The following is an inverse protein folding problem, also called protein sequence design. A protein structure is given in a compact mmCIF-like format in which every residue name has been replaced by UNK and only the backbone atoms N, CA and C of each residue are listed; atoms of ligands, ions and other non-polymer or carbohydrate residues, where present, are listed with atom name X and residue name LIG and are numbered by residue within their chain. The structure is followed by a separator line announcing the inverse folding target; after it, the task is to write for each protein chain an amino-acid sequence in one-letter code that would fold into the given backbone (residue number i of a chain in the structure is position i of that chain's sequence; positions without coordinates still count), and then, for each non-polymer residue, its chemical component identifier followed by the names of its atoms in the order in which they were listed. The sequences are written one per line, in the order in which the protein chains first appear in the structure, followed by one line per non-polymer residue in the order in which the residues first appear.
data_IF_120240171996
#
_entry.id   IF_120240171996
#
_cell.length_a   1.000
_cell.length_b   1.000
_cell.length_c   1.000
_cell.angle_alpha   90.00
_cell.angle_beta   90.00
_cell.angle_gamma   90.00
#
_symmetry.space_group_name_H-M   'P 1'
#
loop_
_entity.id
_entity.type
_entity.pdbx_description
1 polymer ?
#
# COMPACT_ATOMS: atom_id res chain seq x y z
N UNK A 1 13.22 -10.58 -99.54
CA UNK A 1 11.69 -11.13 -99.53
C UNK A 1 11.44 -11.96 -98.41
N UNK A 2 10.32 -11.52 -97.77
CA UNK A 2 10.08 -11.71 -95.91
C UNK A 2 10.45 -12.72 -95.34
N UNK A 3 10.27 -12.40 -93.78
CA UNK A 3 8.96 -11.49 -93.57
C UNK A 3 9.65 -10.97 -91.54
N UNK A 4 9.62 -9.99 -90.78
CA UNK A 4 9.01 -10.10 -89.78
C UNK A 4 7.54 -10.01 -89.10
N UNK A 5 7.70 -10.85 -88.07
CA UNK A 5 7.35 -10.41 -86.85
C UNK A 5 8.01 -10.80 -85.24
N UNK A 6 7.55 -9.81 -84.59
CA UNK A 6 7.10 -10.12 -82.54
C UNK A 6 8.30 -10.42 -81.96
N UNK A 7 9.07 -9.60 -80.72
CA UNK A 7 8.85 -9.04 -79.83
C UNK A 7 8.26 -10.50 -78.89
N UNK A 8 8.51 -10.26 -78.12
CA UNK A 8 8.52 -11.26 -76.85
C UNK A 8 9.45 -11.21 -75.74
N UNK A 9 9.56 -9.95 -74.77
CA UNK A 9 9.80 -9.62 -74.07
C UNK A 9 10.13 -11.26 -72.52
N UNK A 10 10.61 -11.78 -72.18
CA UNK A 10 10.50 -12.76 -71.53
C UNK A 10 9.82 -11.64 -69.97
N UNK A 11 8.65 -12.18 -69.33
CA UNK A 11 8.04 -11.64 -68.42
C UNK A 11 9.00 -11.45 -67.12
N UNK A 12 9.70 -12.56 -67.24
CA UNK A 12 10.40 -13.47 -66.12
C UNK A 12 11.54 -12.15 -65.05
N UNK A 13 11.51 -11.48 -65.62
CA UNK A 13 12.97 -10.81 -64.77
C UNK A 13 12.30 -9.25 -63.66
N UNK A 14 10.51 -9.93 -64.01
CA UNK A 14 9.80 -8.68 -62.64
C UNK A 14 9.66 -9.38 -61.54
N UNK A 15 10.17 -10.79 -61.10
CA UNK A 15 9.20 -11.89 -60.30
C UNK A 15 10.65 -12.06 -59.27
N UNK A 16 11.84 -12.17 -59.95
CA UNK A 16 13.12 -12.60 -58.71
C UNK A 16 13.40 -11.13 -57.97
N UNK A 17 12.87 -9.68 -58.07
CA UNK A 17 13.04 -8.84 -57.19
C UNK A 17 12.51 -8.94 -55.72
N UNK A 18 12.15 -10.21 -55.40
CA UNK A 18 11.61 -10.49 -53.65
C UNK A 18 13.64 -10.28 -53.46
N UNK A 19 13.61 -9.39 -52.84
CA UNK A 19 15.04 -8.77 -51.87
C UNK A 19 15.35 -9.98 -51.33
N UNK A 20 16.19 -10.61 -51.14
CA UNK A 20 16.56 -11.57 -50.17
C UNK A 20 16.38 -10.95 -48.78
N UNK A 21 14.84 -11.20 -48.11
CA UNK A 21 14.69 -11.30 -46.65
C UNK A 21 15.70 -12.25 -45.61
N UNK A 22 17.09 -11.32 -45.94
CA UNK A 22 17.84 -11.69 -44.76
C UNK A 22 17.38 -12.27 -43.50
N UNK A 23 17.70 -13.59 -43.21
CA UNK A 23 17.03 -14.78 -42.39
C UNK A 23 17.71 -13.15 -40.98
N UNK A 24 16.74 -12.57 -40.19
CA UNK A 24 17.39 -11.41 -39.26
C UNK A 24 18.10 -12.97 -38.61
N UNK A 25 19.10 -12.69 -38.28
CA UNK A 25 19.86 -14.38 -37.50
C UNK A 25 19.63 -14.17 -36.41
N UNK A 26 19.78 -15.51 -35.62
CA UNK A 26 19.50 -15.92 -34.41
C UNK A 26 19.66 -15.27 -33.19
N UNK A 27 21.19 -14.58 -33.42
CA UNK A 27 22.02 -13.72 -33.06
C UNK A 27 21.16 -12.19 -32.55
N UNK A 28 20.50 -11.55 -33.61
CA UNK A 28 19.84 -10.69 -33.39
C UNK A 28 18.29 -10.56 -32.91
N UNK A 29 17.81 -11.82 -32.52
CA UNK A 29 16.62 -12.01 -31.96
C UNK A 29 16.81 -12.29 -30.73
N UNK A 30 17.89 -12.86 -30.22
CA UNK A 30 18.55 -13.00 -28.79
C UNK A 30 19.14 -11.97 -28.18
N UNK A 31 19.56 -10.55 -29.21
CA UNK A 31 19.71 -9.26 -28.61
C UNK A 31 18.98 -8.54 -28.19
N UNK A 32 17.82 -8.48 -29.57
CA UNK A 32 16.42 -7.76 -28.43
C UNK A 32 15.90 -8.31 -27.76
N UNK A 33 16.34 -9.71 -27.99
CA UNK A 33 14.90 -10.17 -26.23
C UNK A 33 15.79 -9.97 -25.11
N UNK A 34 17.16 -10.06 -25.11
CA UNK A 34 17.87 -9.96 -23.77
C UNK A 34 17.82 -8.12 -23.40
N UNK A 35 17.89 -7.06 -24.42
CA UNK A 35 17.37 -5.27 -24.38
C UNK A 35 16.38 -5.48 -23.77
N UNK A 36 14.67 -6.16 -24.46
CA UNK A 36 13.67 -5.97 -24.08
C UNK A 36 13.36 -6.50 -22.56
N UNK A 37 14.68 -7.78 -21.86
CA UNK A 37 13.85 -8.10 -20.95
C UNK A 37 14.91 -7.39 -20.13
N UNK A 38 15.96 -6.55 -19.85
CA UNK A 38 16.55 -6.13 -19.41
C UNK A 38 16.10 -4.99 -18.92
N UNK A 39 15.36 -4.26 -20.14
CA UNK A 39 14.72 -3.18 -19.92
C UNK A 39 13.01 -3.37 -19.03
N UNK A 40 12.62 -4.72 -19.23
CA UNK A 40 11.34 -4.88 -18.51
C UNK A 40 11.90 -4.89 -17.09
N UNK A 41 13.26 -5.47 -16.28
CA UNK A 41 13.92 -5.75 -15.15
C UNK A 41 13.86 -4.39 -14.71
N UNK A 42 14.58 -2.97 -15.15
CA UNK A 42 15.01 -2.05 -14.90
C UNK A 42 13.94 -1.14 -14.45
N UNK A 43 12.72 -1.55 -15.58
CA UNK A 43 11.32 -0.79 -15.29
C UNK A 43 10.38 -1.56 -14.29
N UNK A 44 10.57 -2.55 -14.09
CA UNK A 44 10.24 -3.63 -12.84
C UNK A 44 10.56 -2.86 -11.52
N UNK A 45 11.89 -2.90 -11.33
CA UNK A 45 12.61 -2.13 -10.40
C UNK A 45 12.40 -0.86 -10.24
N UNK A 46 12.26 0.33 -11.12
CA UNK A 46 11.63 1.56 -10.70
C UNK A 46 10.54 1.61 -10.87
N UNK A 47 9.62 0.86 -10.71
CA UNK A 47 8.20 1.13 -10.59
C UNK A 47 7.90 0.73 -9.27
N UNK A 48 8.85 -0.35 -8.52
CA UNK A 48 8.87 -1.11 -7.11
C UNK A 48 9.70 0.03 -5.90
N UNK A 49 10.81 0.52 -6.93
CA UNK A 49 11.38 1.33 -6.11
C UNK A 49 10.30 2.95 -5.44
N UNK A 50 9.51 3.07 -6.50
CA UNK A 50 8.49 4.41 -6.73
C UNK A 50 7.58 3.89 -4.71
N UNK A 51 8.05 4.75 -3.95
CA UNK A 51 7.24 4.85 -2.73
C UNK A 51 5.90 5.11 -3.33
N UNK A 52 5.25 4.16 -3.17
CA UNK A 52 3.78 4.53 -2.71
C UNK A 52 3.40 5.84 -2.33
N UNK A 53 3.81 6.57 -2.30
CA UNK A 53 3.77 7.94 -1.09
C UNK A 53 2.07 7.96 -0.57
N UNK A 54 1.36 7.35 -0.58
CA UNK A 54 -0.11 7.33 0.03
C UNK A 54 0.08 6.18 0.82
N UNK A 55 0.65 4.72 0.82
CA UNK A 55 0.95 3.45 1.54
C UNK A 55 2.01 4.03 2.92
N UNK A 56 2.91 4.57 2.47
CA UNK A 56 4.37 5.15 3.28
C UNK A 56 4.01 6.45 4.09
N UNK A 57 2.64 7.10 3.65
CA UNK A 57 2.31 8.46 4.63
C UNK A 57 1.16 7.47 6.09
N UNK A 58 0.74 6.58 5.09
CA UNK A 58 -0.10 5.96 6.33
C UNK A 58 0.60 5.37 6.81
N UNK A 59 1.49 4.22 6.63
CA UNK A 59 2.63 3.36 7.64
C UNK A 59 3.19 4.49 8.32
N UNK A 60 3.98 5.54 7.95
CA UNK A 60 4.27 6.69 8.86
C UNK A 60 3.48 7.23 9.66
N UNK A 61 2.16 7.69 9.33
CA UNK A 61 1.03 8.15 10.36
C UNK A 61 0.80 7.20 11.72
N UNK A 62 0.34 5.63 11.44
CA UNK A 62 0.28 4.47 12.31
C UNK A 62 2.14 4.31 12.98
N UNK A 63 2.79 4.53 12.49
CA UNK A 63 3.83 4.41 13.66
C UNK A 63 4.23 5.89 14.75
N UNK A 64 3.85 6.82 14.52
CA UNK A 64 4.12 7.92 14.79
C UNK A 64 2.88 7.76 16.35
N UNK A 65 1.35 7.18 15.37
CA UNK A 65 0.43 7.39 16.37
C UNK A 65 0.85 6.10 17.62
N UNK A 66 1.48 4.65 17.36
CA UNK A 66 1.71 4.06 18.33
C UNK A 66 2.69 4.34 19.21
N UNK A 67 4.04 5.17 18.66
CA UNK A 67 4.92 6.13 19.53
C UNK A 67 4.59 7.01 20.34
N UNK A 68 3.37 7.48 19.75
CA UNK A 68 2.79 8.68 20.91
C UNK A 68 1.85 7.50 22.11
N UNK A 69 1.02 6.83 21.79
CA UNK A 69 0.56 6.30 22.44
C UNK A 69 1.26 5.03 23.59
N UNK A 70 2.26 4.38 23.08
CA UNK A 70 3.20 3.63 24.00
C UNK A 70 4.06 5.03 24.58
N UNK A 71 4.45 6.18 24.72
CA UNK A 71 5.09 7.11 25.85
C UNK A 71 4.09 7.24 26.71
N UNK A 72 2.93 7.81 26.33
CA UNK A 72 1.77 7.88 27.22
C UNK A 72 1.33 6.72 28.05
N UNK A 73 1.97 5.22 27.41
CA UNK A 73 1.03 3.87 28.75
C UNK A 73 2.56 3.68 29.60
N UNK A 74 3.49 4.06 28.77
CA UNK A 74 4.93 4.22 29.67
C UNK A 74 4.82 5.62 30.83
N UNK A 75 4.24 6.59 30.44
CA UNK A 75 4.04 7.46 31.36
C UNK A 75 2.99 7.36 32.65
N UNK A 76 2.03 6.60 32.15
CA UNK A 76 0.60 6.79 33.11
C UNK A 76 0.20 4.82 33.18
N UNK A 77 1.39 4.21 33.81
CA UNK A 77 1.03 2.64 33.74
C UNK A 77 0.49 2.43 34.62
N UNK A 78 -0.98 1.87 34.55
CA UNK A 78 -1.98 0.63 35.43
C UNK A 78 -2.75 1.54 35.89
N UNK A 79 -3.05 1.92 37.32
CA UNK A 79 -3.69 2.58 38.03
C UNK A 79 -3.32 4.05 37.77
N UNK A 80 -2.08 4.35 37.09
CA UNK A 80 -1.66 6.11 36.88
C UNK A 80 -2.39 6.41 35.84
N UNK A 81 -3.46 5.66 35.36
CA UNK A 81 -4.26 6.22 33.82
C UNK A 81 -5.40 7.11 34.38
N UNK A 82 -5.56 6.75 35.83
CA UNK A 82 -6.72 7.39 36.79
C UNK A 82 -6.30 8.77 37.19
N UNK A 83 -5.12 8.81 37.20
CA UNK A 83 -4.58 10.26 37.98
C UNK A 83 -4.26 11.13 36.76
N UNK A 84 -3.83 10.89 35.51
CA UNK A 84 -3.53 11.38 34.23
C UNK A 84 -4.30 12.95 34.13
N UNK A 85 -3.92 13.91 33.73
CA UNK A 85 -4.98 14.65 33.46
C UNK A 85 -5.68 14.64 31.98
N UNK A 86 -6.64 15.35 32.58
CA UNK A 86 -7.66 15.21 31.36
C UNK A 86 -8.07 15.31 29.86
N UNK A 87 -6.85 16.34 29.74
CA UNK A 87 -6.35 16.86 28.25
C UNK A 87 -5.60 15.56 27.54
N UNK A 88 -4.74 14.87 28.49
CA UNK A 88 -3.67 13.85 28.25
C UNK A 88 -4.77 12.69 28.23
N UNK A 89 -5.80 12.33 28.94
CA UNK A 89 -6.90 11.39 28.57
C UNK A 89 -7.34 11.53 27.02
N UNK A 90 -8.15 12.66 26.80
CA UNK A 90 -8.80 12.95 26.01
C UNK A 90 -7.75 12.84 24.45
N UNK A 91 -6.62 13.17 24.54
CA UNK A 91 -5.56 13.35 23.81
C UNK A 91 -5.15 11.61 23.21
N UNK A 92 -4.98 11.00 24.12
CA UNK A 92 -4.71 9.50 24.27
C UNK A 92 -6.23 8.33 23.11
N UNK A 93 -7.43 9.01 24.50
CA UNK A 93 -9.06 8.69 23.46
C UNK A 93 -9.09 8.84 21.64
N UNK A 94 -8.58 10.07 21.74
CA UNK A 94 -8.56 9.75 20.24
C UNK A 94 -7.39 9.36 19.70
N UNK A 95 -6.66 9.05 19.40
CA UNK A 95 -5.39 8.49 18.89
C UNK A 95 -5.62 6.89 19.37
N UNK A 96 -6.06 6.41 20.14
CA UNK A 96 -6.41 4.98 20.05
C UNK A 96 -7.98 5.09 19.58
N UNK A 97 -9.01 5.46 19.61
CA UNK A 97 -9.88 5.53 18.33
C UNK A 97 -9.63 5.96 16.82
N UNK A 98 -8.20 6.51 16.77
CA UNK A 98 -7.54 6.38 15.09
C UNK A 98 -6.94 5.53 14.74
N UNK A 99 -6.14 4.98 15.76
CA UNK A 99 -5.35 2.99 15.55
C UNK A 99 -7.25 1.76 15.59
N UNK A 100 -8.02 2.44 16.42
CA UNK A 100 -9.29 1.41 16.29
C UNK A 100 -9.73 1.40 14.50
N UNK A 101 -10.10 2.37 14.61
CA UNK A 101 -10.79 2.99 12.63
C UNK A 101 -9.47 2.79 11.80
N UNK A 102 -8.31 2.69 11.62
CA UNK A 102 -7.46 2.07 10.83
C UNK A 102 -7.83 0.81 10.66
N UNK A 103 -7.51 -0.12 11.69
CA UNK A 103 -7.54 -1.67 11.84
C UNK A 103 -9.48 -2.37 11.30
N UNK A 104 -9.68 -1.51 11.75
CA UNK A 104 -11.45 -1.62 11.19
C UNK A 104 -11.31 -1.33 9.76
N UNK A 105 -10.73 -0.37 9.45
CA UNK A 105 -10.27 -0.42 7.45
C UNK A 105 -9.57 -1.37 6.99
N UNK A 106 -8.60 -1.64 7.84
CA UNK A 106 -7.89 -2.75 7.42
C UNK A 106 -8.56 -4.22 7.05
N UNK A 107 -9.31 -4.45 8.08
CA UNK A 107 -10.51 -5.98 8.18
C UNK A 107 -11.41 -5.89 7.01
N UNK A 108 -11.47 -4.29 6.47
CA UNK A 108 -12.52 -4.02 5.72
C UNK A 108 -14.04 -4.68 5.63
N UNK A 109 -13.76 -5.44 5.79
CA UNK A 109 -15.47 -6.50 5.86
C UNK A 109 -15.93 -7.23 7.68
N UNK A 110 -16.91 -7.22 8.04
CA UNK A 110 -16.82 -8.06 9.19
C UNK A 110 -17.30 -9.56 9.05
N UNK A 111 -17.49 -10.30 7.94
CA UNK A 111 -17.05 -12.03 7.74
C UNK A 111 -15.31 -12.14 7.17
N UNK A 112 -15.10 -12.64 8.34
CA UNK A 112 -13.96 -13.39 7.73
C UNK A 112 -13.28 -14.45 7.03
N UNK A 113 -12.51 -14.02 6.08
CA UNK A 113 -12.01 -14.94 4.70
C UNK A 113 -11.83 -16.08 5.14
N UNK A 114 -11.89 -16.99 4.11
CA UNK A 114 -11.92 -18.36 4.54
C UNK A 114 -10.75 -18.65 4.39
N UNK A 115 -9.72 -18.52 3.64
CA UNK A 115 -8.55 -19.09 3.51
C UNK A 115 -7.44 -17.82 2.27
N UNK A 116 -6.44 -17.97 2.57
CA UNK A 116 -5.26 -16.90 1.71
C UNK A 116 -4.91 -15.50 2.42
N UNK A 117 -4.35 -14.82 1.75
CA UNK A 117 -3.88 -13.57 1.86
C UNK A 117 -4.91 -12.54 2.88
N UNK A 118 -6.33 -12.50 2.11
CA UNK A 118 -7.24 -11.74 2.99
C UNK A 118 -7.46 -12.45 4.27
N UNK A 119 -7.48 -13.54 4.66
CA UNK A 119 -8.01 -14.15 5.80
C UNK A 119 -6.66 -13.72 6.61
N UNK A 120 -5.39 -13.24 6.31
CA UNK A 120 -4.04 -13.27 7.12
C UNK A 120 -4.31 -11.99 7.58
N UNK A 121 -4.21 -10.95 6.66
CA UNK A 121 -4.78 -9.44 6.50
C UNK A 121 -5.79 -9.50 7.94
N UNK A 122 -6.96 -9.73 7.76
CA UNK A 122 -8.13 -9.39 8.59
C UNK A 122 -7.63 -10.15 10.21
N UNK A 123 -7.28 -11.55 10.07
CA UNK A 123 -6.79 -12.18 11.13
C UNK A 123 -5.49 -11.16 12.17
N UNK A 124 -4.89 -10.85 11.37
CA UNK A 124 -3.93 -9.32 11.48
C UNK A 124 -4.77 -8.24 12.37
N UNK A 125 -5.55 -7.91 11.38
CA UNK A 125 -6.44 -6.43 12.24
C UNK A 125 -6.99 -6.62 13.40
N UNK A 126 -7.96 -8.19 13.38
CA UNK A 126 -8.52 -8.77 14.61
C UNK A 126 -7.50 -8.77 15.58
N UNK A 127 -6.60 -8.99 15.27
CA UNK A 127 -6.10 -8.76 17.04
C UNK A 127 -5.04 -7.89 17.12
N UNK A 128 -4.84 -6.58 16.38
CA UNK A 128 -5.02 -5.29 16.68
C UNK A 128 -5.77 -4.60 17.46
N UNK A 129 -7.23 -4.81 16.60
CA UNK A 129 -8.28 -4.22 17.49
C UNK A 129 -8.68 -5.19 19.04
N UNK A 130 -8.47 -6.12 18.69
CA UNK A 130 -8.85 -6.83 20.12
C UNK A 130 -7.77 -6.41 21.24
N UNK A 131 -6.30 -5.93 20.81
CA UNK A 131 -5.51 -4.67 21.76
C UNK A 131 -5.68 -3.63 22.17
N UNK A 132 -6.59 -2.83 20.97
CA UNK A 132 -6.57 -1.66 21.24
C UNK A 132 -8.57 -1.04 21.71
N UNK A 133 -9.43 -1.67 21.36
CA UNK A 133 -10.68 -1.50 21.89
C UNK A 133 -10.58 -1.28 23.71
N UNK A 134 -9.69 -2.53 24.23
CA UNK A 134 -9.43 -2.27 25.71
C UNK A 134 -9.08 -1.43 26.06
N UNK A 135 -8.05 -0.93 25.68
CA UNK A 135 -7.27 0.36 26.19
C UNK A 135 -8.02 1.51 25.73
N UNK A 136 -9.01 1.60 24.67
CA UNK A 136 -9.76 3.15 24.37
C UNK A 136 -10.86 2.79 25.73
N UNK A 137 -11.34 1.66 25.38
CA UNK A 137 -12.59 1.49 26.84
C UNK A 137 -11.63 2.05 28.35
N UNK A 138 -10.64 1.76 28.90
CA UNK A 138 -9.90 1.95 29.90
C UNK A 138 -9.78 3.42 29.67
N UNK A 139 -9.53 4.54 28.68
CA UNK A 139 -9.08 5.78 29.03
C UNK A 139 -10.47 6.89 28.88
N UNK A 140 -11.67 5.88 28.18
CA UNK A 140 -12.83 6.30 28.60
C UNK A 140 -13.46 6.17 29.87
N UNK A 141 -12.89 5.03 30.79
CA UNK A 141 -13.53 5.02 32.24
C UNK A 141 -12.77 6.15 32.59
N UNK A 142 -11.29 6.19 32.81
CA UNK A 142 -10.78 7.37 33.38
C UNK A 142 -11.02 8.67 32.91
N UNK A 143 -11.57 8.68 31.70
CA UNK A 143 -12.13 10.36 31.89
C UNK A 143 -13.40 10.56 32.02
N UNK A 144 -13.87 9.28 32.46
CA UNK A 144 -15.41 9.41 33.12
C UNK A 144 -15.36 9.69 34.53
N UNK A 145 -14.29 8.92 35.36
CA UNK A 145 -13.71 8.96 36.44
C UNK A 145 -13.00 10.43 36.80
N UNK A 146 -12.33 11.21 35.78
CA UNK A 146 -11.63 12.51 35.91
C UNK A 146 -12.28 13.35 35.77
N UNK A 147 -14.17 13.14 34.98
CA UNK A 147 -14.90 14.30 35.24
C UNK A 147 -16.24 13.90 36.47
N UNK A 148 -16.06 13.03 37.07
CA UNK A 148 -16.89 12.40 38.24
C UNK A 148 -16.40 13.24 39.22
N UNK A 149 -14.68 13.27 39.21
CA UNK A 149 -13.74 13.93 40.05
C UNK A 149 -14.13 15.66 40.19
N UNK A 150 -14.63 15.94 39.46
CA UNK A 150 -15.02 17.65 38.89
C UNK A 150 -13.15 18.14 37.99
N UNK A 151 -12.45 17.17 37.47
CA UNK A 151 -11.35 17.21 36.53
C UNK A 151 -12.01 17.49 35.20
N UNK A 152 -12.83 17.29 34.63
CA UNK A 152 -13.66 17.59 33.58
C UNK A 152 -12.89 18.36 32.61
N UNK A 153 -13.91 18.17 31.61
CA UNK A 153 -12.97 19.16 30.02
C UNK A 153 -13.02 20.78 30.79
N UNK A 154 -11.86 21.44 30.90
CA UNK A 154 -11.78 23.04 31.27
C UNK A 154 -12.32 23.63 29.68
N UNK A 155 -13.43 24.43 29.89
CA UNK A 155 -13.95 25.32 28.93
C UNK A 155 -12.59 26.64 28.44
N UNK A 156 -12.60 26.60 27.49
CA UNK A 156 -11.45 27.86 27.74
C UNK A 156 -12.31 29.36 28.48
N UNK A 157 -11.43 29.51 29.09
CA UNK A 157 -12.18 31.05 30.06
C UNK A 157 -11.90 32.34 28.99
N UNK A 158 -12.58 32.82 28.44
CA UNK A 158 -13.18 33.94 27.38
C UNK A 158 -12.17 35.27 28.21
#
# INVERSE_FOLDING_TARGET
MSLFPADGKPMFDRMLAVGPHEPKSFATLLTIGLVISAFCVAVFVLIALIPSTARDREDAEKARLFTHSEAFWARWPGNGLFEAPYDQLAAEATRCARIVEIFQGERGSNVRPATGHARRAYDNAEIQLASYEPMLNSVHNAMNYAISQGRGPQLPSK
#
